data_IF_227294644220
#
_entry.id   IF_227294644220
#
_cell.length_a   1.000
_cell.length_b   1.000
_cell.length_c   1.000
_cell.angle_alpha   90.00
_cell.angle_beta   90.00
_cell.angle_gamma   90.00
#
_symmetry.space_group_name_H-M   'P 1'
#
loop_
_entity.id
_entity.type
_entity.pdbx_description
1 polymer ?
#
# COMPACT_ATOMS: atom_id res chain seq x y z
N UNK A 1 -19.54 17.96 -19.83
CA UNK A 1 -19.18 17.09 -18.74
C UNK A 1 -17.57 16.88 -18.50
N UNK A 2 -17.02 17.65 -17.62
CA UNK A 2 -15.44 17.61 -17.31
C UNK A 2 -14.91 16.20 -16.63
N UNK A 3 -14.62 15.46 -16.52
CA UNK A 3 -14.18 14.12 -16.01
C UNK A 3 -13.07 14.51 -15.11
N UNK A 4 -12.12 15.57 -15.28
CA UNK A 4 -10.83 15.93 -15.24
C UNK A 4 -11.26 17.29 -14.62
N UNK A 5 -10.79 17.87 -13.80
CA UNK A 5 -10.76 19.37 -13.28
C UNK A 5 -9.56 19.18 -12.15
N UNK A 6 -8.37 19.58 -12.75
CA UNK A 6 -7.41 19.80 -12.03
C UNK A 6 -7.36 21.18 -10.96
N UNK A 7 -6.95 21.51 -9.83
CA UNK A 7 -6.75 22.47 -9.25
C UNK A 7 -5.64 22.65 -8.65
N UNK A 8 -5.22 23.79 -8.55
CA UNK A 8 -3.32 23.83 -7.79
C UNK A 8 -3.76 23.07 -6.38
N UNK A 9 -4.33 22.86 -5.86
CA UNK A 9 -4.76 21.64 -4.60
C UNK A 9 -4.13 20.46 -4.78
N UNK A 10 -4.51 19.89 -6.38
CA UNK A 10 -4.29 18.40 -6.03
C UNK A 10 -2.65 18.07 -6.58
N UNK A 11 -2.01 19.54 -6.75
CA UNK A 11 -0.95 18.84 -7.06
C UNK A 11 -0.15 18.52 -5.21
N UNK A 12 -0.18 20.03 -4.26
CA UNK A 12 -0.17 19.81 -2.77
C UNK A 12 -0.35 18.15 -2.52
N UNK A 13 -2.12 18.02 -2.93
CA UNK A 13 -2.09 16.64 -2.61
C UNK A 13 -1.84 15.46 -2.97
N UNK A 14 -1.08 15.01 -4.38
CA UNK A 14 -0.38 14.42 -5.05
C UNK A 14 0.79 14.58 -4.44
N UNK A 15 1.95 15.49 -3.90
CA UNK A 15 3.13 15.02 -3.16
C UNK A 15 2.83 14.75 -1.88
N UNK A 16 1.92 15.47 -1.39
CA UNK A 16 1.59 14.95 0.29
C UNK A 16 1.41 13.52 0.62
N UNK A 17 0.19 13.01 -0.89
CA UNK A 17 0.27 11.43 -0.47
C UNK A 17 1.33 10.80 -0.73
N UNK A 18 1.99 10.97 -1.93
CA UNK A 18 3.15 10.51 -2.92
C UNK A 18 4.41 10.26 -1.77
N UNK A 19 4.65 11.39 -0.98
CA UNK A 19 5.86 11.19 0.12
C UNK A 19 5.47 10.93 1.30
N UNK A 20 4.48 10.67 1.61
CA UNK A 20 3.72 9.84 2.64
C UNK A 20 3.89 8.15 2.43
N UNK A 21 3.34 7.69 1.19
CA UNK A 21 3.50 6.33 0.44
C UNK A 21 5.00 6.02 0.38
N UNK A 22 5.65 6.83 -0.09
CA UNK A 22 7.50 6.35 -0.32
C UNK A 22 7.87 6.43 1.09
N UNK A 23 7.92 7.41 2.02
CA UNK A 23 8.24 7.12 3.23
C UNK A 23 8.02 5.29 4.04
N UNK A 24 6.56 5.27 3.78
CA UNK A 24 6.03 4.05 4.20
C UNK A 24 6.26 2.93 3.36
N UNK A 25 6.84 2.88 2.05
CA UNK A 25 7.67 1.76 1.12
C UNK A 25 8.74 1.45 1.99
N UNK A 26 9.31 2.82 2.22
CA UNK A 26 11.09 2.90 2.40
C UNK A 26 11.28 1.95 3.95
N UNK A 27 10.10 1.82 4.70
CA UNK A 27 9.82 1.15 6.03
C UNK A 27 9.35 -0.23 5.57
N UNK A 28 8.64 -0.65 4.63
CA UNK A 28 8.39 -2.05 4.21
C UNK A 28 9.28 -2.91 4.08
N UNK A 29 10.58 -1.86 3.06
CA UNK A 29 11.39 -2.52 2.85
C UNK A 29 12.35 -2.60 3.87
N UNK A 30 12.76 -1.53 5.00
CA UNK A 30 13.80 -1.90 6.04
C UNK A 30 13.33 -3.06 6.52
N UNK A 31 11.87 -2.73 7.21
CA UNK A 31 11.42 -4.73 8.11
C UNK A 31 11.43 -5.35 6.96
N UNK A 32 11.16 -5.48 5.97
CA UNK A 32 11.01 -6.63 5.19
C UNK A 32 13.01 -7.41 5.30
N UNK A 33 13.71 -6.59 5.04
CA UNK A 33 15.13 -6.88 5.31
C UNK A 33 15.27 -7.43 6.21
N UNK A 34 15.29 -6.67 7.27
CA UNK A 34 15.79 -6.58 8.86
C UNK A 34 14.87 -7.62 9.82
N UNK A 35 13.98 -7.71 9.35
CA UNK A 35 12.76 -8.31 10.41
C UNK A 35 12.74 -9.60 10.22
N UNK A 36 12.25 -9.28 8.13
CA UNK A 36 11.64 -10.83 7.57
C UNK A 36 13.18 -11.64 7.34
N UNK A 37 14.22 -10.75 6.83
CA UNK A 37 15.19 -11.89 6.46
C UNK A 37 14.77 -11.95 4.50
N UNK A 38 14.08 -11.30 3.85
CA UNK A 38 13.31 -11.51 2.85
C UNK A 38 14.41 -10.92 1.22
N UNK A 39 14.77 -11.41 0.62
CA UNK A 39 15.65 -11.50 -0.47
C UNK A 39 14.79 -9.96 -1.03
N UNK A 40 16.16 -9.00 -1.90
CA UNK A 40 16.15 -8.05 -2.89
C UNK A 40 14.87 -8.26 -3.39
N UNK A 41 15.43 -9.61 -4.59
CA UNK A 41 14.48 -10.25 -5.78
C UNK A 41 12.99 -10.36 -5.08
N UNK A 42 12.77 -10.84 -4.16
CA UNK A 42 11.25 -10.83 -3.71
C UNK A 42 10.99 -9.25 -3.14
N UNK A 43 11.49 -8.87 -2.98
CA UNK A 43 10.62 -7.27 -2.27
C UNK A 43 10.38 -6.38 -3.69
N UNK A 44 11.71 -6.44 -4.76
CA UNK A 44 11.31 -5.96 -6.01
C UNK A 44 9.96 -6.64 -6.81
N UNK A 45 10.34 -7.80 -6.95
CA UNK A 45 9.42 -8.29 -8.33
C UNK A 45 7.81 -8.91 -7.32
N UNK A 46 7.84 -8.99 -6.10
CA UNK A 46 6.67 -8.95 -5.76
C UNK A 46 5.79 -8.04 -4.62
N UNK A 47 6.50 -7.84 -3.82
CA UNK A 47 6.14 -6.52 -2.54
C UNK A 47 5.72 -5.42 -3.14
N UNK A 48 6.74 -4.51 -3.93
CA UNK A 48 7.11 -3.71 -4.43
C UNK A 48 6.16 -2.72 -5.53
N UNK A 49 5.46 -3.95 -6.53
CA UNK A 49 4.49 -4.24 -7.46
C UNK A 49 3.24 -3.88 -6.78
N UNK A 50 3.09 -4.91 -5.54
CA UNK A 50 1.86 -5.26 -5.40
C UNK A 50 1.12 -3.55 -4.41
N UNK A 51 2.30 -2.91 -3.67
CA UNK A 51 1.77 -2.16 -3.16
C UNK A 51 1.53 -0.56 -4.37
N UNK A 52 2.57 -0.55 -5.58
CA UNK A 52 2.33 0.01 -6.38
C UNK A 52 0.82 -0.10 -7.14
N UNK A 53 0.45 -1.13 -6.86
CA UNK A 53 -0.86 -1.84 -7.91
C UNK A 53 -2.22 -1.52 -6.58
N UNK A 54 -1.84 -1.44 -5.55
CA UNK A 54 -2.91 -1.41 -4.44
C UNK A 54 -3.02 -0.11 -4.44
N UNK A 55 -2.13 1.10 -4.48
CA UNK A 55 -2.20 2.01 -4.45
C UNK A 55 -3.27 2.80 -5.12
N UNK A 56 -2.80 2.32 -6.32
CA UNK A 56 -3.49 2.62 -8.23
C UNK A 56 -4.92 2.66 -8.23
N UNK A 57 -5.26 0.70 -7.54
CA UNK A 57 -6.40 0.39 -7.26
C UNK A 57 -7.33 0.90 -6.82
N UNK A 58 -6.32 1.52 -5.48
CA UNK A 58 -7.28 1.90 -4.00
C UNK A 58 -7.44 3.46 -4.56
N UNK A 59 -6.81 4.01 -5.33
CA UNK A 59 -7.56 5.62 -5.76
C UNK A 59 -8.55 5.28 -6.31
N UNK A 60 -8.43 5.06 -7.71
CA UNK A 60 -9.02 4.53 -9.04
C UNK A 60 -10.62 4.79 -8.16
N UNK A 61 -10.68 3.56 -7.06
CA UNK A 61 -11.74 2.85 -6.41
C UNK A 61 -12.51 4.42 -5.65
N UNK A 62 -11.86 5.00 -5.11
CA UNK A 62 -12.78 5.95 -4.35
C UNK A 62 -12.68 7.30 -5.11
N UNK A 63 -11.73 7.21 -6.06
CA UNK A 63 -12.24 8.58 -6.99
C UNK A 63 -13.54 8.32 -7.98
N UNK A 64 -13.97 7.03 -8.17
CA UNK A 64 -15.22 6.04 -8.94
C UNK A 64 -16.30 6.09 -7.78
N UNK A 65 -16.20 6.07 -6.56
CA UNK A 65 -17.23 6.27 -5.58
C UNK A 65 -17.70 7.50 -5.62
N UNK A 66 -16.62 8.66 -5.29
CA UNK A 66 -16.83 10.20 -4.71
C UNK A 66 -17.53 10.58 -5.82
N UNK A 67 -17.56 9.97 -7.65
CA UNK A 67 -18.12 10.93 -8.77
C UNK A 67 -19.59 9.79 -8.28
N UNK A 68 -19.60 8.93 -8.49
CA UNK A 68 -20.86 7.91 -7.93
C UNK A 68 -21.80 8.64 -7.30
N UNK A 69 -21.40 8.97 -5.51
CA UNK A 69 -22.28 9.57 -5.08
C UNK A 69 -22.36 10.76 -5.22
N UNK A 70 -21.71 11.91 -5.96
CA UNK A 70 -21.57 12.95 -6.31
C UNK A 70 -23.20 13.20 -7.75
N UNK A 71 -23.23 12.33 -7.97
CA UNK A 71 -24.06 12.30 -9.26
C UNK A 71 -25.18 11.86 -8.67
N UNK A 72 -25.61 10.78 -7.36
CA UNK A 72 -26.46 10.81 -6.87
C UNK A 72 -27.17 11.77 -5.68
N UNK A 73 -26.44 12.56 -5.25
CA UNK A 73 -26.67 13.86 -4.41
C UNK A 73 -26.84 15.23 -5.04
N UNK A 74 -26.28 15.45 -6.04
CA UNK A 74 -26.75 16.54 -6.53
C UNK A 74 -25.38 17.55 -6.48
N UNK A 75 -24.51 16.76 -5.41
CA UNK A 75 -23.54 17.82 -4.91
C UNK A 75 -21.78 17.39 -5.28
N UNK A 76 -20.95 18.01 -4.99
CA UNK A 76 -19.49 17.70 -5.42
C UNK A 76 -19.00 17.19 -3.45
N UNK A 77 -18.11 15.59 -3.94
CA UNK A 77 -17.09 15.16 -2.34
C UNK A 77 -16.32 15.32 -3.19
N UNK A 78 -15.25 15.36 -2.53
CA UNK A 78 -13.54 15.03 -2.48
C UNK A 78 -13.44 13.25 -1.69
N UNK A 79 -12.57 12.72 -2.95
CA UNK A 79 -12.40 11.09 -2.64
C UNK A 79 -11.17 11.61 -1.52
N UNK A 80 -11.40 10.51 -0.57
CA UNK A 80 -10.37 10.24 0.06
C UNK A 80 -8.67 9.61 -0.28
N UNK A 81 -7.96 10.19 -0.28
CA UNK A 81 -6.60 9.52 -0.47
C UNK A 81 -6.15 8.02 -0.22
N UNK A 82 -6.51 7.08 -1.22
CA UNK A 82 -5.64 6.04 -0.42
C UNK A 82 -4.34 5.41 -0.66
N UNK A 83 -3.95 5.41 0.83
CA UNK A 83 -2.07 5.39 0.78
C UNK A 83 -2.22 4.73 1.82
N UNK A 84 -0.46 3.91 2.32
CA UNK A 84 -0.09 3.13 3.36
C UNK A 84 -0.51 3.64 4.41
N UNK A 85 -0.56 3.15 5.31
CA UNK A 85 -0.95 3.00 6.98
C UNK A 85 0.43 2.85 7.59
N UNK A 86 1.15 3.52 8.45
CA UNK A 86 2.35 2.95 9.29
C UNK A 86 1.77 1.98 10.50
N UNK A 87 0.81 2.06 11.31
CA UNK A 87 0.55 1.44 12.46
C UNK A 87 0.24 -0.02 11.47
N UNK A 88 -0.58 -0.45 10.68
CA UNK A 88 -0.61 -1.86 9.84
C UNK A 88 0.39 -2.37 9.21
N UNK A 89 1.17 -1.36 9.00
CA UNK A 89 2.62 -2.26 8.54
C UNK A 89 3.77 -2.81 10.08
N UNK A 90 3.38 -2.30 10.79
CA UNK A 90 3.81 -3.15 12.16
C UNK A 90 3.28 -4.37 12.28
N UNK A 91 2.02 -4.30 12.67
CA UNK A 91 0.95 -5.15 12.46
C UNK A 91 1.23 -6.25 11.82
N UNK A 92 1.26 -6.25 10.24
CA UNK A 92 1.18 -7.23 9.19
C UNK A 92 2.94 -7.81 9.48
N UNK A 93 3.69 -6.73 9.75
CA UNK A 93 5.10 -7.67 9.85
C UNK A 93 5.58 -8.48 10.99
N UNK A 94 5.07 -8.21 12.05
CA UNK A 94 5.00 -8.68 13.32
C UNK A 94 4.17 -9.43 13.95
N UNK A 95 2.76 -9.23 13.92
CA UNK A 95 1.63 -10.31 14.28
C UNK A 95 1.39 -10.91 13.12
N UNK A 96 1.46 -11.00 12.17
CA UNK A 96 1.38 -11.73 10.61
C UNK A 96 2.11 -12.65 10.30
N UNK A 97 3.50 -11.60 9.61
CA UNK A 97 4.28 -12.28 8.57
C UNK A 97 5.11 -12.88 9.61
N UNK A 98 5.83 -12.27 10.25
CA UNK A 98 6.80 -13.45 11.37
C UNK A 98 6.53 -14.31 11.91
N UNK A 99 5.39 -14.36 12.95
CA UNK A 99 4.99 -15.44 13.14
C UNK A 99 4.53 -16.92 11.85
N UNK A 100 3.54 -16.24 10.62
CA UNK A 100 3.34 -17.82 10.06
C UNK A 100 4.88 -17.70 9.55
N UNK A 101 6.01 -17.19 9.13
CA UNK A 101 7.11 -17.31 8.97
C UNK A 101 8.16 -18.52 9.91
N UNK A 102 7.60 -18.12 10.47
CA UNK A 102 8.33 -18.89 12.03
C UNK A 102 8.13 -20.20 12.26
N UNK A 103 6.02 -19.99 12.23
CA UNK A 103 5.74 -21.29 12.08
C UNK A 103 5.87 -22.52 10.76
N UNK A 104 6.08 -22.01 9.69
CA UNK A 104 6.75 -22.84 8.83
C UNK A 104 8.14 -23.32 9.00
N UNK A 105 9.28 -22.74 9.29
CA UNK A 105 10.42 -22.79 9.70
C UNK A 105 10.59 -24.17 10.65
N UNK A 106 9.73 -24.04 12.24
CA UNK A 106 9.52 -24.70 12.63
C UNK A 106 8.94 -25.95 12.24
N UNK A 107 7.91 -25.70 11.29
CA UNK A 107 7.16 -27.18 10.84
C UNK A 107 8.54 -28.03 10.01
N UNK A 108 9.59 -28.04 9.68
CA UNK A 108 10.81 -27.87 9.05
C UNK A 108 11.00 -27.37 7.43
N UNK A 109 9.99 -26.25 7.19
CA UNK A 109 10.15 -25.85 5.90
C UNK A 109 11.27 -24.79 5.83
N UNK A 110 11.97 -25.02 4.31
CA UNK A 110 13.08 -24.28 4.24
C UNK A 110 12.84 -22.95 4.24
N UNK A 111 13.82 -21.63 3.91
CA UNK A 111 13.69 -20.72 4.10
C UNK A 111 13.03 -20.07 3.06
N UNK A 112 13.25 -20.57 1.99
CA UNK A 112 12.82 -20.51 0.52
C UNK A 112 11.39 -20.86 0.81
N UNK A 113 10.63 -21.40 1.10
CA UNK A 113 9.20 -22.18 1.37
C UNK A 113 8.86 -21.05 2.16
N UNK A 114 9.35 -20.73 3.44
CA UNK A 114 8.25 -19.91 4.36
C UNK A 114 8.74 -18.58 4.09
N UNK A 115 9.11 -17.89 2.95
CA UNK A 115 9.26 -16.92 2.52
C UNK A 115 8.50 -16.34 1.30
N UNK A 116 7.42 -17.75 0.61
CA UNK A 116 6.84 -17.39 -0.37
C UNK A 116 4.91 -17.96 -0.04
#
# INVERSE_FOLDING_TARGET
MKWIQVTKGDWDGFFGLGLNNFVNLLLIISLSQSVLGYSNELIVTRILPGMAFGIIFGNLFYSWQAESLARKAGKSFTAIPYGINLLPIFFYTFYVMLPAQQIALGSGATKAEADH
#
